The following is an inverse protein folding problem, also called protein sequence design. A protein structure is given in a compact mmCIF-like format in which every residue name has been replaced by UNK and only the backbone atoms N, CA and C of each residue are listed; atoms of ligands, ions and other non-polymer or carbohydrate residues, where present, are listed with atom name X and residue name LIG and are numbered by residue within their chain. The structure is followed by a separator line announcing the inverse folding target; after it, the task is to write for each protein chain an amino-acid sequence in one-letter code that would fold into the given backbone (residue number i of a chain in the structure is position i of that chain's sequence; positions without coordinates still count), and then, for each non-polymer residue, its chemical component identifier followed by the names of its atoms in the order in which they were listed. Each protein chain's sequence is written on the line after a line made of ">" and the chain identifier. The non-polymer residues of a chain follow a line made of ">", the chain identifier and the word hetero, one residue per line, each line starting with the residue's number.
data_IF_863870505871
#
_entry.id   IF_863870505871
#
_cell.length_a   1.000
_cell.length_b   1.000
_cell.length_c   1.000
_cell.angle_alpha   90.00
_cell.angle_beta   90.00
_cell.angle_gamma   90.00
#
_symmetry.space_group_name_H-M   'P 1'
#
loop_
_entity.id
_entity.type
_entity.pdbx_description
1 polymer ?
#
# COMPACT_ATOMS: atom_id res chain seq x y z
N UNK A 1 24.22 -11.56 1.28
CA UNK A 1 24.39 -10.55 1.03
C UNK A 1 23.60 -9.33 0.81
N UNK A 2 22.43 -8.16 1.33
CA UNK A 2 21.81 -7.36 0.77
C UNK A 2 21.67 -7.00 -0.73
N UNK A 3 21.21 -7.64 -1.64
CA UNK A 3 21.49 -7.00 -2.99
C UNK A 3 20.86 -5.46 -3.00
N UNK A 4 21.51 -4.70 -3.19
CA UNK A 4 20.95 -2.97 -2.72
C UNK A 4 20.72 -2.56 -4.28
N UNK A 5 19.28 -2.75 -4.45
CA UNK A 5 18.94 -1.85 -6.00
C UNK A 5 19.46 -0.94 -5.83
N UNK A 6 19.58 -0.43 -7.40
CA UNK A 6 20.39 0.69 -7.87
C UNK A 6 19.56 1.91 -7.85
N UNK A 7 20.16 2.81 -7.71
CA UNK A 7 19.25 4.16 -7.08
C UNK A 7 18.42 4.57 -7.89
N UNK A 8 18.96 4.44 -9.29
CA UNK A 8 18.11 5.18 -10.47
C UNK A 8 16.77 3.90 -10.23
N UNK A 9 17.06 2.73 -10.01
CA UNK A 9 15.73 2.05 -10.21
C UNK A 9 14.31 2.41 -8.99
N UNK A 10 15.21 2.51 -7.68
CA UNK A 10 14.44 3.01 -6.46
C UNK A 10 13.81 4.37 -6.99
N UNK A 11 14.34 5.20 -7.63
CA UNK A 11 13.23 6.40 -8.11
C UNK A 11 12.28 6.63 -9.43
N UNK A 12 12.92 5.21 -10.41
CA UNK A 12 11.40 5.41 -10.86
C UNK A 12 10.86 5.00 -10.51
N UNK A 13 10.77 3.44 -9.47
CA UNK A 13 9.67 2.75 -8.43
C UNK A 13 8.91 4.22 -7.98
N UNK A 14 9.77 5.17 -7.24
CA UNK A 14 8.93 5.94 -6.33
C UNK A 14 8.06 6.94 -7.11
N UNK A 15 8.79 7.80 -8.16
CA UNK A 15 7.98 8.27 -9.34
C UNK A 15 6.83 7.49 -9.62
N UNK A 16 7.14 6.76 -10.37
CA UNK A 16 5.69 5.75 -10.95
C UNK A 16 4.80 5.46 -9.20
N UNK A 17 5.33 5.80 -8.37
CA UNK A 17 4.05 5.68 -7.38
C UNK A 17 3.25 6.88 -6.93
N UNK A 18 4.16 7.68 -7.67
CA UNK A 18 4.03 9.45 -7.45
C UNK A 18 4.10 10.05 -5.85
N UNK A 19 5.83 8.93 -5.35
CA UNK A 19 5.99 8.82 -4.01
C UNK A 19 4.67 8.76 -2.81
N UNK A 20 3.81 8.22 -3.49
CA UNK A 20 2.62 7.46 -2.53
C UNK A 20 2.70 6.13 -2.05
N UNK A 21 2.33 5.37 -1.06
CA UNK A 21 2.33 3.63 -0.76
C UNK A 21 1.15 3.39 -1.58
N UNK A 22 1.70 2.33 -2.24
CA UNK A 22 0.61 1.95 -2.93
C UNK A 22 -0.47 0.97 -2.82
N UNK A 23 -0.97 1.08 -1.31
CA UNK A 23 -2.19 0.48 -0.77
C UNK A 23 -2.79 1.45 -0.02
N UNK A 24 -2.48 2.53 0.81
CA UNK A 24 -2.97 3.48 1.43
C UNK A 24 -2.57 4.64 0.96
N UNK A 25 -2.22 5.20 0.11
CA UNK A 25 -2.32 6.28 -0.63
C UNK A 25 -1.15 7.41 0.36
N UNK A 26 -0.90 6.96 1.26
CA UNK A 26 -0.42 7.92 1.98
C UNK A 26 0.58 8.82 0.87
N UNK A 27 1.38 9.72 0.97
CA UNK A 27 1.71 10.19 0.68
C UNK A 27 3.12 10.80 1.25
N UNK A 28 4.37 10.88 0.90
CA UNK A 28 5.82 10.55 1.11
C UNK A 28 5.81 12.01 2.35
N UNK A 29 5.55 13.02 1.62
CA UNK A 29 5.82 14.54 2.23
C UNK A 29 4.84 14.53 4.08
N UNK A 30 3.86 13.65 3.89
CA UNK A 30 3.10 13.30 5.52
C UNK A 30 3.75 12.60 6.15
N UNK A 31 4.14 11.34 5.51
CA UNK A 31 4.56 10.55 6.33
C UNK A 31 5.85 10.16 7.69
N UNK A 32 6.61 11.70 7.17
CA UNK A 32 7.64 12.04 8.01
C UNK A 32 8.74 10.63 7.82
N UNK A 33 8.82 9.96 7.40
CA UNK A 33 9.42 8.52 6.93
C UNK A 33 9.74 8.03 5.73
N UNK A 34 11.00 8.07 5.49
CA UNK A 34 11.00 7.08 3.83
C UNK A 34 10.51 5.65 3.83
N UNK A 35 10.05 6.16 2.77
CA UNK A 35 9.37 4.85 2.09
C UNK A 35 10.36 3.58 1.76
N UNK A 36 9.45 2.79 1.85
CA UNK A 36 10.37 1.32 1.04
C UNK A 36 9.93 0.82 -0.03
N UNK A 37 11.35 0.18 -0.43
CA UNK A 37 10.98 -0.52 -2.24
C UNK A 37 10.32 -1.81 -1.44
N UNK A 38 9.11 -2.11 -2.00
CA UNK A 38 9.01 -3.00 -1.67
C UNK A 38 8.85 -4.00 -2.69
N UNK A 39 8.76 -5.93 -2.15
CA UNK A 39 8.52 -6.78 -3.34
C UNK A 39 7.19 -7.33 -3.30
N UNK A 40 6.29 -7.01 -4.92
CA UNK A 40 5.43 -7.40 -4.12
C UNK A 40 4.75 -8.57 -4.24
N UNK A 41 5.64 -9.29 -5.19
CA UNK A 41 5.76 -11.37 -4.61
C UNK A 41 7.02 -11.03 -4.13
N UNK A 42 7.06 -11.70 -2.46
CA UNK A 42 8.39 -11.37 -1.58
C UNK A 42 9.39 -12.54 -1.93
N UNK A 43 10.90 -11.71 -2.23
CA UNK A 43 11.64 -12.51 -2.46
C UNK A 43 11.82 -13.67 -1.78
N UNK A 44 11.62 -14.10 -0.29
CA UNK A 44 11.38 -14.73 0.28
C UNK A 44 10.29 -16.03 -0.58
N UNK A 45 9.52 -15.76 -1.27
CA UNK A 45 8.58 -16.61 -2.07
C UNK A 45 9.23 -16.63 -4.03
N UNK A 46 10.44 -16.33 -3.61
CA UNK A 46 11.02 -16.05 -5.52
C UNK A 46 10.52 -14.84 -6.35
N UNK A 47 10.61 -14.09 -5.95
CA UNK A 47 9.95 -12.88 -6.09
C UNK A 47 10.91 -12.03 -6.80
N UNK A 48 11.13 -11.57 -8.22
CA UNK A 48 12.27 -11.18 -8.87
C UNK A 48 12.56 -9.69 -7.92
N UNK A 49 13.61 -9.02 -8.30
CA UNK A 49 13.92 -7.20 -7.47
C UNK A 49 13.78 -6.70 -9.15
N UNK A 50 13.23 -6.85 -10.31
CA UNK A 50 12.41 -6.71 -11.41
C UNK A 50 11.68 -5.29 -11.07
N UNK A 51 11.55 -4.12 -12.22
CA UNK A 51 10.81 -3.38 -11.65
C UNK A 51 9.30 -4.09 -11.77
N UNK A 52 9.00 -4.96 -12.34
CA UNK A 52 7.11 -4.94 -12.40
C UNK A 52 6.91 -5.58 -10.80
N UNK A 53 7.82 -5.83 -10.20
CA UNK A 53 7.51 -6.58 -8.93
C UNK A 53 7.75 -5.73 -7.53
N UNK A 54 8.20 -4.47 -8.11
CA UNK A 54 8.69 -3.43 -7.09
C UNK A 54 7.83 -2.21 -7.12
N UNK A 55 7.27 -1.67 -5.99
CA UNK A 55 6.21 -0.72 -5.46
C UNK A 55 6.96 0.14 -4.33
N UNK A 56 6.31 1.02 -4.49
CA UNK A 56 6.26 1.95 -2.78
C UNK A 56 5.64 1.99 -2.08
N UNK A 57 5.85 1.44 -0.63
CA UNK A 57 5.00 1.23 0.30
C UNK A 57 5.20 2.25 1.77
N UNK A 58 4.46 2.57 2.64
CA UNK A 58 5.14 2.88 3.75
C UNK A 58 5.24 2.18 4.61
N UNK A 59 5.87 2.35 5.93
CA UNK A 59 6.92 1.37 6.91
C UNK A 59 5.65 0.45 7.28
N UNK A 60 4.12 1.05 7.79
CA UNK A 60 3.21 0.29 8.38
C UNK A 60 2.52 -0.70 7.36
N UNK A 61 2.53 -0.37 6.23
CA UNK A 61 1.35 -1.19 4.94
C UNK A 61 2.80 -2.67 4.72
N UNK A 62 4.33 -2.38 4.67
CA UNK A 62 5.22 -3.49 4.11
C UNK A 62 5.11 -3.90 5.49
N UNK A 63 5.16 -3.40 6.99
CA UNK A 63 5.39 -4.40 7.92
C UNK A 63 4.07 -5.24 8.08
N UNK A 64 2.85 -4.78 7.63
CA UNK A 64 1.51 -5.54 8.07
C UNK A 64 1.94 -6.51 6.79
N UNK A 65 1.91 -6.04 5.49
CA UNK A 65 1.91 -7.15 4.27
C UNK A 65 3.11 -8.35 4.64
N UNK A 66 4.02 -8.22 4.61
CA UNK A 66 5.65 -8.76 5.13
C UNK A 66 5.40 -9.92 4.34
N UNK A 67 5.04 -11.43 4.45
CA UNK A 67 5.39 -12.31 3.14
C UNK A 67 4.01 -12.44 2.97
N UNK A 68 2.83 -11.99 2.89
CA UNK A 68 1.73 -12.06 2.20
C UNK A 68 1.52 -11.59 1.24
N UNK A 69 0.78 -12.57 0.20
CA UNK A 69 0.01 -12.08 -1.37
C UNK A 69 -1.40 -13.10 -1.12
N UNK A 70 -1.89 -13.07 -0.45
CA UNK A 70 -3.27 -13.71 -0.48
C UNK A 70 -3.58 -13.43 1.22
N UNK A 71 -4.78 -13.11 1.41
CA UNK A 71 -5.30 -12.95 2.76
C UNK A 71 -6.75 -13.49 2.36
N UNK A 72 -7.51 -13.92 3.70
CA UNK A 72 -9.10 -14.03 3.64
C UNK A 72 -9.97 -12.93 3.40
N UNK A 73 -11.14 -12.87 2.85
CA UNK A 73 -12.14 -11.56 2.59
C UNK A 73 -12.45 -11.70 4.10
N UNK A 74 -12.55 -10.80 4.40
CA UNK A 74 -13.67 -10.54 5.45
C UNK A 74 -15.25 -10.69 5.53
N UNK A 75 -15.69 -10.73 4.57
CA UNK A 75 -17.07 -11.03 4.16
C UNK A 75 -17.20 -12.25 4.03
N UNK A 76 -16.55 -13.09 3.01
CA UNK A 76 -16.96 -14.37 2.39
C UNK A 76 -16.10 -15.39 3.40
N UNK A 77 -14.95 -14.88 3.75
CA UNK A 77 -14.13 -15.75 4.28
C UNK A 77 -13.01 -17.00 3.27
N UNK A 78 -13.18 -16.57 1.77
CA UNK A 78 -12.52 -17.33 1.32
C UNK A 78 -11.13 -16.26 0.95
N UNK A 79 -10.37 -17.36 0.80
CA UNK A 79 -8.92 -16.65 0.60
C UNK A 79 -8.19 -16.10 -1.19
N UNK A 80 -8.25 -14.96 -0.91
CA UNK A 80 -7.90 -14.09 -2.37
C UNK A 80 -6.90 -13.35 -2.72
N UNK A 81 -6.19 -13.25 -3.38
CA UNK A 81 -5.27 -12.44 -3.74
C UNK A 81 -5.03 -11.07 -3.38
N UNK A 82 -4.30 -10.35 -2.46
CA UNK A 82 -3.61 -9.26 -2.21
C UNK A 82 -3.42 -7.89 -3.64
N UNK A 83 -3.93 -6.84 -2.90
CA UNK A 83 -3.54 -5.67 -4.06
C UNK A 83 -2.41 -5.96 -4.67
N UNK A 84 -2.75 -5.64 -6.23
CA UNK A 84 -1.20 -5.57 -6.82
C UNK A 84 -1.00 -3.99 -7.49
N UNK A 85 -0.65 -3.30 -6.94
CA UNK A 85 -0.58 -1.73 -6.88
C UNK A 85 0.35 -1.79 -8.25
N UNK A 86 1.15 -2.19 -9.31
CA UNK A 86 1.75 -1.97 -10.81
C UNK A 86 0.29 -2.75 -11.40
N UNK A 87 -0.45 -3.27 -10.72
CA UNK A 87 -1.23 -4.68 -11.94
C UNK A 87 -3.07 -4.06 -12.07
N UNK A 88 -3.16 -3.23 -11.02
CA UNK A 88 -4.95 -3.24 -10.41
C UNK A 88 -4.71 -1.37 -10.56
N UNK A 89 -6.18 -0.75 -11.18
CA UNK A 89 -6.79 1.01 -10.54
C UNK A 89 -6.76 0.42 -9.47
N UNK A 90 -6.31 1.68 -8.15
CA UNK A 90 -6.71 1.40 -6.24
C UNK A 90 -8.48 1.85 -6.62
N UNK A 91 -8.49 2.88 -7.36
CA UNK A 91 -10.01 3.01 -7.66
C UNK A 91 -11.39 1.68 -8.19
N UNK A 92 -10.76 0.94 -8.66
CA UNK A 92 -11.70 -0.50 -8.93
C UNK A 92 -11.46 -1.17 -7.74
N UNK A 93 -10.92 -1.02 -6.72
CA UNK A 93 -10.65 -2.18 -5.34
C UNK A 93 -11.22 -0.88 -4.18
N UNK A 94 -10.59 0.25 -4.56
CA UNK A 94 -11.21 1.18 -2.62
C UNK A 94 -11.22 1.78 -3.10
N UNK A 95 -12.32 2.66 -2.25
CA UNK A 95 -12.46 4.28 -2.00
C UNK A 95 -12.19 4.99 -0.43
N UNK A 96 -11.89 5.74 -0.82
CA UNK A 96 -12.27 6.78 0.51
C UNK A 96 -13.70 6.61 1.48
N UNK A 97 -14.09 6.94 2.45
CA UNK A 97 -15.10 6.92 3.61
C UNK A 97 -15.54 8.78 2.93
N UNK A 98 -16.27 9.39 3.41
CA UNK A 98 -17.19 10.39 3.45
C UNK A 98 -15.79 11.45 3.86
N UNK A 99 -15.24 11.15 5.26
CA UNK A 99 -14.25 11.71 5.99
C UNK A 99 -12.98 11.91 5.53
N UNK A 100 -13.07 10.96 4.44
CA UNK A 100 -11.54 10.43 3.93
C UNK A 100 -10.51 9.89 4.91
N UNK A 101 -10.75 10.05 5.92
CA UNK A 101 -10.09 8.99 6.95
C UNK A 101 -10.01 7.49 7.10
N UNK A 102 -10.75 6.73 6.34
CA UNK A 102 -10.58 5.13 5.84
C UNK A 102 -10.74 4.89 4.60
N UNK A 103 -10.01 3.58 4.43
CA UNK A 103 -10.51 3.24 2.85
C UNK A 103 -11.24 2.12 3.50
N UNK A 104 -12.07 1.91 2.42
CA UNK A 104 -13.21 1.02 2.00
C UNK A 104 -13.02 0.32 1.05
N UNK A 105 -12.93 -1.08 1.38
CA UNK A 105 -12.94 -2.41 0.29
C UNK A 105 -13.83 -2.23 -0.52
N UNK A 106 -14.09 -2.42 -1.91
CA UNK A 106 -15.06 -2.43 -3.02
C UNK A 106 -15.27 -3.52 -3.09
N UNK A 107 -13.93 -4.53 -3.73
CA UNK A 107 -13.88 -5.72 -3.95
C UNK A 107 -13.44 -6.78 -2.88
N UNK A 108 -13.65 -8.35 -3.14
CA UNK A 108 -12.63 -9.35 -2.09
C UNK A 108 -11.61 -8.99 -1.82
N UNK A 109 -10.57 -8.64 -3.33
CA UNK A 109 -9.17 -7.95 -3.17
C UNK A 109 -9.57 -6.93 -2.39
N UNK A 110 -9.94 -5.79 -2.65
CA UNK A 110 -10.08 -4.67 -1.54
C UNK A 110 -9.94 -4.82 -0.23
N UNK A 111 -11.12 -5.96 0.49
CA UNK A 111 -11.46 -5.94 1.39
C UNK A 111 -10.27 -6.63 1.98
N UNK A 112 -10.08 -7.62 1.77
CA UNK A 112 -8.83 -8.42 2.16
C UNK A 112 -7.42 -7.94 2.58
N UNK A 113 -7.12 -6.55 1.45
CA UNK A 113 -5.80 -6.30 1.47
C UNK A 113 -6.29 -4.99 2.99
N UNK A 114 -7.59 -4.39 2.87
CA UNK A 114 -7.76 -3.73 3.63
C UNK A 114 -7.34 -4.39 5.37
N UNK A 115 -8.20 -5.38 5.71
CA UNK A 115 -7.97 -6.33 6.79
C UNK A 115 -6.40 -6.50 6.74
N UNK A 116 -5.69 -7.57 6.23
CA UNK A 116 -4.58 -7.74 5.85
C UNK A 116 -3.01 -7.21 6.30
N UNK A 117 -3.69 -5.99 5.26
CA UNK A 117 -2.29 -4.56 5.89
C UNK A 117 -2.88 -3.53 6.68
N UNK A 118 -4.08 -3.73 7.78
CA UNK A 118 -4.43 -2.63 8.50
C UNK A 118 -4.12 -1.41 7.93
N UNK A 119 -4.95 -1.14 7.05
CA UNK A 119 -5.02 -0.06 6.36
C UNK A 119 -5.71 1.50 7.39
N UNK A 120 -6.41 0.90 7.81
CA UNK A 120 -7.12 1.21 8.87
C UNK A 120 -7.02 1.41 10.42
N UNK A 121 -5.65 1.11 10.77
CA UNK A 121 -4.73 1.13 11.74
C UNK A 121 -5.34 2.50 12.97
N UNK A 122 -5.26 2.40 14.53
CA UNK A 122 -6.23 3.50 15.15
C UNK A 122 -5.06 4.47 15.62
N UNK A 123 -3.92 4.13 14.85
CA UNK A 123 -3.14 5.50 14.58
C UNK A 123 -2.79 6.50 13.80
N UNK A 124 -2.92 5.65 11.93
CA UNK A 124 -3.09 6.11 11.41
C UNK A 124 -4.69 7.01 10.76
N UNK A 125 -5.62 6.45 11.19
CA UNK A 125 -7.60 7.05 11.00
C UNK A 125 -6.95 8.90 11.82
N UNK A 126 -6.43 8.76 13.19
CA UNK A 126 -6.20 10.46 13.65
C UNK A 126 -5.53 10.97 12.97
N UNK A 127 -4.65 10.64 12.30
CA UNK A 127 -3.59 11.67 11.57
C UNK A 127 -3.97 11.88 10.24
N UNK A 128 -4.64 11.22 9.64
CA UNK A 128 -5.54 11.16 8.21
C UNK A 128 -6.46 12.39 8.52
N UNK A 129 -6.98 12.59 9.78
CA UNK A 129 -8.24 13.28 10.08
C UNK A 129 -6.91 14.63 9.92
N UNK A 130 -5.88 15.26 10.87
CA UNK A 130 -5.17 16.16 10.48
C UNK A 130 -4.62 16.28 9.37
N UNK A 131 -4.28 15.72 8.51
CA UNK A 131 -4.05 15.87 7.12
C UNK A 131 -5.39 16.22 6.16
N UNK A 132 -6.57 15.97 6.02
CA UNK A 132 -7.63 16.15 5.89
C UNK A 132 -7.84 17.57 5.89
N UNK A 133 -7.85 17.98 7.26
CA UNK A 133 -7.54 19.52 8.05
C UNK A 133 -6.93 20.44 7.40
N UNK A 134 -5.60 19.57 7.42
CA UNK A 134 -5.01 20.19 6.72
C UNK A 134 -4.42 20.80 5.00
N UNK A 135 -5.84 19.76 4.25
CA UNK A 135 -5.39 19.82 2.66
C UNK A 135 -4.34 18.80 1.87
N UNK A 136 -4.69 18.16 2.81
CA UNK A 136 -3.16 17.36 2.48
C UNK A 136 -3.42 15.57 2.10
N UNK A 137 -4.77 15.57 2.22
CA UNK A 137 -4.97 14.23 2.49
C UNK A 137 -6.90 14.19 2.00
N UNK A 138 -7.79 13.47 1.08
CA UNK A 138 -7.11 12.46 0.17
C UNK A 138 -6.38 12.75 -0.80
N UNK A 139 -4.83 12.39 -1.33
CA UNK A 139 -4.59 12.65 -2.35
C UNK A 139 -4.87 12.67 -3.58
N UNK A 140 -4.52 13.74 -4.70
CA UNK A 140 -5.09 13.79 -5.96
C UNK A 140 -4.12 13.27 -7.16
#
# INVERSE_FOLDING_TARGET
>A
MADTLPKALRERVAAAARYRCGYCQTDQRVSGAQMHIEHILPRALGGSSQESNLWLSCAWCNSYKGRKVEAPDPDTGATVPLFHPRGQRWAEHFAWDLDAIRIVGLTPTGRATVAALNLNNPYIVPARRLWVLAGWHPPE
#
